data_IF_023051539138
#
_entry.id   IF_023051539138
#
_cell.length_a   1.000
_cell.length_b   1.000
_cell.length_c   1.000
_cell.angle_alpha   90.00
_cell.angle_beta   90.00
_cell.angle_gamma   90.00
#
_symmetry.space_group_name_H-M   'P 1'
#
loop_
_entity.id
_entity.type
_entity.pdbx_description
1 polymer ?
#
# COMPACT_ATOMS: atom_id res chain seq x y z
N UNK A 1 52.61 -25.39 -31.51
CA UNK A 1 51.95 -25.75 -30.24
C UNK A 1 51.53 -24.89 -29.27
N UNK A 2 51.26 -23.66 -30.17
CA UNK A 2 50.87 -22.48 -29.15
C UNK A 2 49.28 -21.69 -29.05
N UNK A 3 48.33 -22.31 -29.64
CA UNK A 3 47.06 -22.04 -30.14
C UNK A 3 46.58 -21.55 -28.91
N UNK A 4 46.25 -22.02 -27.92
CA UNK A 4 46.25 -22.10 -26.13
C UNK A 4 46.45 -20.50 -26.01
N UNK A 5 47.09 -20.21 -26.32
CA UNK A 5 47.69 -18.58 -25.66
C UNK A 5 46.98 -17.20 -26.50
N UNK A 6 46.13 -17.60 -27.60
CA UNK A 6 45.05 -16.70 -28.18
C UNK A 6 43.93 -16.80 -27.60
N UNK A 7 43.78 -17.33 -27.04
CA UNK A 7 42.34 -17.94 -26.82
C UNK A 7 41.98 -17.19 -25.25
N UNK A 8 43.30 -17.35 -24.26
CA UNK A 8 43.34 -16.83 -22.57
C UNK A 8 44.09 -15.98 -22.47
N UNK A 9 44.89 -15.31 -23.28
CA UNK A 9 45.83 -14.61 -23.02
C UNK A 9 45.72 -13.26 -23.78
N UNK A 10 44.83 -12.85 -24.14
CA UNK A 10 44.57 -11.46 -25.28
C UNK A 10 43.66 -10.84 -24.22
N UNK A 11 44.03 -9.33 -24.42
CA UNK A 11 42.90 -8.45 -23.91
C UNK A 11 41.48 -8.71 -24.46
N UNK A 12 40.87 -8.83 -23.90
CA UNK A 12 39.30 -8.97 -24.30
C UNK A 12 38.79 -7.50 -25.16
N UNK A 13 39.14 -8.05 -26.36
CA UNK A 13 38.31 -7.02 -26.99
C UNK A 13 37.07 -6.91 -26.71
N UNK A 14 36.36 -5.58 -26.15
CA UNK A 14 34.76 -5.57 -25.82
C UNK A 14 34.31 -5.78 -27.43
N UNK A 15 33.72 -6.99 -27.42
CA UNK A 15 32.78 -7.07 -28.56
C UNK A 15 31.83 -6.42 -28.37
N UNK A 16 31.33 -5.12 -28.84
CA UNK A 16 30.20 -4.63 -28.67
C UNK A 16 29.15 -5.63 -28.84
N UNK A 17 28.07 -5.92 -28.07
CA UNK A 17 27.62 -7.19 -27.83
C UNK A 17 26.26 -6.42 -28.54
N UNK A 18 26.20 -6.55 -30.42
CA UNK A 18 24.86 -6.02 -30.81
C UNK A 18 23.98 -6.91 -30.53
N UNK A 19 23.88 -7.60 -29.95
CA UNK A 19 22.78 -8.75 -29.95
C UNK A 19 21.85 -8.69 -28.63
N UNK A 20 20.42 -8.59 -28.68
CA UNK A 20 19.91 -8.48 -27.53
C UNK A 20 20.08 -9.77 -26.87
N UNK A 21 19.81 -9.06 -24.97
CA UNK A 21 20.36 -10.38 -24.28
C UNK A 21 18.50 -10.52 -23.97
N UNK A 22 18.39 -12.37 -23.58
CA UNK A 22 17.51 -12.82 -22.47
C UNK A 22 17.09 -11.71 -21.62
N UNK A 23 17.61 -10.47 -21.53
CA UNK A 23 17.32 -9.84 -19.92
C UNK A 23 16.79 -8.43 -20.28
N UNK A 24 17.14 -8.33 -22.02
CA UNK A 24 16.59 -6.79 -22.16
C UNK A 24 15.24 -6.92 -23.04
N UNK A 25 14.90 -8.40 -22.91
CA UNK A 25 14.06 -9.00 -24.07
C UNK A 25 12.49 -9.12 -23.06
N UNK A 26 13.21 -9.92 -21.53
CA UNK A 26 12.15 -9.87 -20.46
C UNK A 26 12.03 -8.36 -20.62
N UNK A 27 12.86 -7.34 -20.32
CA UNK A 27 12.53 -6.19 -19.96
C UNK A 27 11.20 -5.15 -21.05
N UNK A 28 11.34 -5.48 -22.16
CA UNK A 28 10.95 -4.91 -23.28
C UNK A 28 9.16 -5.73 -22.97
N UNK A 29 9.44 -6.91 -23.29
CA UNK A 29 8.12 -7.65 -22.95
C UNK A 29 7.58 -8.33 -21.93
N UNK A 30 8.12 -7.51 -20.63
CA UNK A 30 7.75 -7.62 -19.37
C UNK A 30 6.40 -6.64 -18.73
N UNK A 31 4.99 -7.37 -18.49
CA UNK A 31 4.00 -7.01 -17.91
C UNK A 31 3.69 -7.07 -16.71
N UNK A 32 3.13 -6.03 -15.92
CA UNK A 32 2.93 -6.23 -14.23
C UNK A 32 1.84 -7.23 -13.88
N UNK A 33 0.62 -6.59 -14.98
CA UNK A 33 -0.28 -7.59 -15.42
C UNK A 33 -0.47 -7.90 -16.49
N UNK A 34 -0.77 -9.48 -16.75
CA UNK A 34 -0.80 -9.95 -18.04
C UNK A 34 -2.10 -9.82 -18.59
N UNK A 35 -2.45 -9.47 -20.08
CA UNK A 35 -3.88 -9.92 -20.54
C UNK A 35 -3.66 -10.82 -21.30
N UNK A 36 -4.96 -10.71 -21.70
CA UNK A 36 -5.28 -12.57 -23.15
C UNK A 36 -4.65 -12.14 -24.05
N UNK A 37 -4.60 -10.36 -24.53
CA UNK A 37 -3.82 -10.04 -25.63
C UNK A 37 -2.24 -9.98 -25.66
N UNK A 38 -1.56 -9.64 -24.26
CA UNK A 38 -0.68 -9.87 -24.23
C UNK A 38 -0.04 -11.53 -24.53
N UNK A 39 -0.68 -12.63 -24.14
CA UNK A 39 -0.84 -13.91 -23.76
C UNK A 39 -1.04 -14.47 -25.27
N UNK A 40 -1.38 -13.88 -26.27
CA UNK A 40 -2.00 -14.05 -27.64
C UNK A 40 -0.69 -14.02 -28.30
N UNK A 41 0.27 -13.47 -28.17
CA UNK A 41 2.16 -13.34 -29.06
C UNK A 41 2.56 -14.61 -28.93
N UNK A 42 2.86 -15.43 -29.97
CA UNK A 42 3.27 -16.95 -29.91
C UNK A 42 5.18 -16.05 -29.80
N UNK A 43 6.00 -15.48 -30.26
CA UNK A 43 7.08 -14.90 -30.12
C UNK A 43 7.79 -15.56 -28.99
N UNK A 44 9.22 -15.95 -29.00
CA UNK A 44 9.74 -16.34 -28.23
C UNK A 44 10.15 -15.60 -27.19
N UNK A 45 10.10 -14.70 -27.33
CA UNK A 45 10.10 -13.05 -26.22
C UNK A 45 9.11 -13.31 -25.59
N UNK A 46 7.69 -13.37 -26.01
CA UNK A 46 6.33 -13.44 -25.06
C UNK A 46 6.80 -14.45 -24.43
N UNK A 47 6.73 -15.96 -25.11
CA UNK A 47 6.90 -17.03 -24.93
C UNK A 47 8.14 -17.14 -23.14
N UNK A 48 8.93 -16.39 -23.01
CA UNK A 48 10.13 -16.19 -22.23
C UNK A 48 9.31 -15.11 -20.94
N UNK A 49 8.86 -14.09 -21.44
CA UNK A 49 8.16 -13.48 -20.42
C UNK A 49 6.69 -14.02 -19.78
N UNK A 50 6.19 -14.07 -20.56
CA UNK A 50 4.77 -15.46 -20.21
C UNK A 50 5.89 -16.80 -19.19
N UNK A 51 6.15 -17.40 -19.03
CA UNK A 51 6.96 -18.46 -18.15
C UNK A 51 7.72 -17.69 -17.29
N UNK A 52 8.56 -16.53 -17.18
CA UNK A 52 9.05 -15.84 -16.20
C UNK A 52 7.77 -15.44 -15.15
N UNK A 53 6.46 -14.61 -15.98
CA UNK A 53 5.37 -14.19 -15.32
C UNK A 53 4.91 -15.47 -14.64
N UNK A 54 4.59 -16.60 -14.75
CA UNK A 54 4.16 -18.22 -14.00
C UNK A 54 4.66 -18.63 -13.09
N UNK A 55 6.23 -17.89 -13.33
CA UNK A 55 6.71 -17.95 -11.82
C UNK A 55 6.47 -16.97 -10.80
N UNK A 56 6.06 -16.11 -11.54
CA UNK A 56 5.99 -15.03 -10.18
C UNK A 56 5.43 -15.83 -8.80
N UNK A 57 5.30 -15.33 -7.45
CA UNK A 57 4.82 -15.52 -6.49
C UNK A 57 3.53 -14.02 -5.96
N UNK A 58 2.75 -13.61 -6.87
CA UNK A 58 2.19 -12.57 -6.71
C UNK A 58 0.72 -11.79 -5.81
N UNK A 59 0.64 -13.30 -5.08
CA UNK A 59 0.00 -12.88 -3.97
C UNK A 59 0.11 -11.82 -3.47
N UNK A 60 1.14 -11.99 -2.59
CA UNK A 60 1.40 -10.75 -1.72
C UNK A 60 2.89 -10.13 -2.02
N UNK A 61 2.70 -8.79 -1.56
CA UNK A 61 3.95 -8.15 -1.79
C UNK A 61 4.26 -7.53 -0.88
N UNK A 62 5.89 -6.92 -0.27
CA UNK A 62 7.09 -6.72 0.35
C UNK A 62 6.20 -5.07 0.22
N UNK A 63 5.84 -4.45 1.71
CA UNK A 63 5.72 -2.80 1.53
C UNK A 63 6.82 -1.93 2.23
N UNK A 64 7.42 -0.91 1.97
CA UNK A 64 8.25 -0.08 2.44
C UNK A 64 7.06 1.30 2.94
N UNK A 65 7.04 1.24 4.53
CA UNK A 65 6.11 2.18 4.96
C UNK A 65 6.71 3.02 5.98
N UNK A 66 8.47 3.42 5.42
CA UNK A 66 9.57 4.18 6.03
C UNK A 66 8.31 5.98 6.02
N UNK A 67 7.86 6.35 4.79
CA UNK A 67 7.20 7.45 4.29
C UNK A 67 5.58 7.38 4.37
N UNK A 68 5.09 6.83 5.72
CA UNK A 68 3.74 6.84 5.84
C UNK A 68 3.19 7.89 6.01
N UNK A 69 4.33 8.91 7.32
CA UNK A 69 3.11 9.87 7.52
C UNK A 69 3.62 11.42 6.18
N UNK A 70 3.75 10.96 5.17
CA UNK A 70 4.00 11.36 3.85
C UNK A 70 2.49 11.26 2.97
N UNK A 71 2.12 10.15 3.60
CA UNK A 71 1.43 9.20 2.54
C UNK A 71 2.19 8.56 1.12
N UNK A 72 3.14 8.45 1.41
CA UNK A 72 4.36 7.72 0.57
C UNK A 72 4.55 6.71 0.69
N UNK A 73 4.49 5.00 0.05
CA UNK A 73 4.29 3.93 -0.09
C UNK A 73 5.68 3.34 -1.11
N UNK A 74 6.43 2.51 -0.47
CA UNK A 74 6.98 1.57 -1.60
C UNK A 74 6.76 0.21 -1.47
N UNK A 75 6.43 -0.79 -2.86
CA UNK A 75 5.77 -1.95 -2.61
C UNK A 75 6.98 -2.58 -4.01
N UNK A 76 7.15 -4.27 -4.15
CA UNK A 76 7.66 -4.52 -4.90
C UNK A 76 7.36 -6.10 -4.43
N UNK A 77 7.18 -7.08 -5.64
CA UNK A 77 7.16 -8.20 -4.90
C UNK A 77 8.24 -8.91 -4.53
N UNK A 78 7.80 -10.42 -3.89
CA UNK A 78 8.52 -10.70 -3.27
C UNK A 78 9.37 -11.35 -3.80
N UNK A 79 10.57 -11.85 -3.50
CA UNK A 79 11.89 -12.49 -3.93
C UNK A 79 11.47 -13.94 -3.47
N UNK A 80 12.04 -15.09 -4.33
CA UNK A 80 12.17 -16.26 -3.87
C UNK A 80 12.64 -16.91 -2.25
N UNK A 81 13.65 -16.05 -1.88
CA UNK A 81 13.85 -16.48 -0.62
C UNK A 81 12.42 -15.44 0.39
N UNK A 82 12.74 -14.90 0.14
CA UNK A 82 11.12 -14.39 1.17
C UNK A 82 9.95 -15.37 0.76
N UNK A 83 9.65 -15.82 -0.63
CA UNK A 83 8.43 -16.88 -0.51
C UNK A 83 8.83 -17.69 0.44
N UNK A 84 9.85 -18.43 0.13
CA UNK A 84 10.20 -19.61 0.71
C UNK A 84 10.15 -19.44 2.42
N UNK A 85 11.08 -18.65 2.74
CA UNK A 85 10.94 -17.68 4.38
C UNK A 85 9.57 -17.67 4.81
N UNK A 86 8.29 -17.32 4.09
CA UNK A 86 6.74 -17.38 4.17
C UNK A 86 6.73 -15.64 4.46
N UNK A 87 7.39 -14.72 4.13
CA UNK A 87 7.49 -13.14 4.35
C UNK A 87 6.78 -12.49 3.72
N UNK A 88 5.55 -12.01 4.28
CA UNK A 88 4.19 -11.80 3.59
C UNK A 88 3.32 -12.53 3.85
N UNK A 89 3.26 -13.76 4.11
CA UNK A 89 2.55 -14.33 4.37
C UNK A 89 2.20 -14.98 5.45
N UNK A 90 2.75 -15.57 6.08
CA UNK A 90 3.13 -16.53 7.83
C UNK A 90 4.22 -15.16 8.36
N UNK A 91 4.46 -14.15 8.10
CA UNK A 91 5.07 -13.12 8.46
C UNK A 91 4.22 -11.73 7.93
N UNK A 92 4.60 -10.41 9.07
CA UNK A 92 4.78 -9.25 8.39
C UNK A 92 5.39 -9.44 7.18
N UNK A 93 4.46 -8.49 6.03
CA UNK A 93 5.17 -7.76 5.00
C UNK A 93 5.71 -6.37 4.68
N UNK A 94 5.60 -6.04 6.06
CA UNK A 94 6.81 -4.77 5.78
C UNK A 94 8.29 -4.52 5.87
N UNK A 95 9.04 -4.06 5.34
CA UNK A 95 10.25 -4.41 5.19
C UNK A 95 10.84 -3.77 6.74
N UNK A 96 11.83 -4.95 6.90
CA UNK A 96 12.47 -4.96 7.90
C UNK A 96 11.57 -5.57 9.55
N UNK A 97 10.61 -6.28 8.84
CA UNK A 97 9.79 -6.43 10.46
C UNK A 97 9.71 -8.62 10.04
N UNK A 98 10.00 -9.21 11.29
CA UNK A 98 9.80 -10.37 11.46
C UNK A 98 8.22 -10.61 12.08
N UNK A 99 7.22 -9.94 12.89
CA UNK A 99 6.46 -10.48 13.20
C UNK A 99 5.68 -11.68 12.73
N UNK A 100 4.84 -12.04 13.69
CA UNK A 100 3.92 -13.39 13.08
C UNK A 100 2.70 -13.20 12.93
N UNK A 101 2.66 -12.40 14.84
CA UNK A 101 1.19 -12.45 15.18
C UNK A 101 0.16 -11.26 14.70
N UNK A 102 -1.49 -11.74 14.54
CA UNK A 102 -2.35 -10.47 14.37
C UNK A 102 -2.40 -10.20 12.83
N UNK A 103 -1.97 -10.83 12.03
CA UNK A 103 -1.56 -10.54 10.73
C UNK A 103 -2.44 -10.38 9.95
N UNK A 104 -3.20 -9.56 9.19
CA UNK A 104 -4.18 -8.74 8.50
C UNK A 104 -3.56 -8.50 7.08
N UNK A 105 -4.91 -8.63 6.29
CA UNK A 105 -4.44 -8.71 4.78
C UNK A 105 -5.42 -7.43 4.23
N UNK A 106 -4.60 -6.18 3.32
CA UNK A 106 -4.83 -5.36 3.06
C UNK A 106 -4.92 -5.12 1.14
N UNK A 107 -5.50 -4.52 0.35
CA UNK A 107 -5.40 -4.32 -0.69
C UNK A 107 -4.98 -3.16 -0.93
N UNK A 108 -3.85 -2.44 -1.66
CA UNK A 108 -3.60 -1.38 -1.58
C UNK A 108 -3.25 -0.45 -2.84
N UNK A 109 -3.91 0.28 -3.31
CA UNK A 109 -3.88 0.88 -4.60
C UNK A 109 -2.27 0.80 -5.18
N UNK A 110 -2.00 0.70 -5.99
CA UNK A 110 -1.08 0.71 -6.62
C UNK A 110 -0.74 1.17 -7.87
N UNK A 111 -0.18 2.53 -7.83
CA UNK A 111 -0.12 3.11 -9.69
C UNK A 111 1.38 2.86 -9.99
N UNK A 112 1.44 2.97 -11.61
CA UNK A 112 2.60 2.11 -12.03
C UNK A 112 2.49 2.62 -13.57
N UNK A 113 3.39 3.06 -14.13
CA UNK A 113 3.62 3.59 -15.85
C UNK A 113 4.20 2.05 -16.39
N UNK A 114 3.21 1.96 -17.46
CA UNK A 114 3.81 0.54 -18.42
C UNK A 114 3.71 1.46 -19.67
N UNK A 115 4.77 1.11 -20.51
CA UNK A 115 4.73 1.58 -21.67
C UNK A 115 4.05 2.54 -22.12
N UNK A 116 4.84 3.64 -21.12
CA UNK A 116 4.41 5.20 -21.34
C UNK A 116 2.20 5.12 -20.70
N UNK A 117 2.15 4.81 -20.59
CA UNK A 117 0.76 4.66 -19.93
C UNK A 117 0.80 4.38 -18.36
N UNK A 118 -0.07 5.36 -17.51
CA UNK A 118 -0.37 5.23 -16.35
C UNK A 118 -1.34 4.33 -15.69
N UNK A 119 -1.01 3.07 -15.47
CA UNK A 119 -2.36 1.95 -14.64
C UNK A 119 -2.29 2.31 -13.47
N UNK A 120 -2.92 1.31 -13.03
CA UNK A 120 -3.44 0.91 -11.23
C UNK A 120 -4.13 -0.39 -11.13
N UNK A 121 -3.43 -0.75 -9.85
CA UNK A 121 -3.63 -2.09 -10.06
C UNK A 121 -4.13 -2.32 -8.35
N UNK A 122 -5.01 -3.20 -7.33
CA UNK A 122 -4.86 -3.80 -5.99
C UNK A 122 -3.98 -4.56 -5.99
N UNK A 123 -3.19 -4.59 -5.15
CA UNK A 123 -2.17 -5.68 -4.74
C UNK A 123 -2.37 -5.51 -3.70
N UNK A 124 -1.86 -6.99 -2.71
CA UNK A 124 -2.31 -7.81 -1.82
C UNK A 124 -1.29 -7.52 -0.78
N UNK A 125 -1.02 -7.03 0.51
CA UNK A 125 0.19 -6.96 1.48
C UNK A 125 -0.40 -7.75 2.70
N UNK A 126 0.01 -8.55 3.86
CA UNK A 126 0.03 -9.37 4.56
C UNK A 126 0.75 -8.44 5.61
N UNK A 127 0.20 -7.57 7.41
CA UNK A 127 0.87 -6.75 7.97
C UNK A 127 0.66 -7.08 9.25
N UNK A 128 1.36 -6.78 10.36
CA UNK A 128 0.98 -6.94 11.81
C UNK A 128 0.31 -5.76 11.93
N UNK A 129 -0.11 -5.60 13.25
CA UNK A 129 -0.87 -4.01 14.05
C UNK A 129 -0.48 -3.32 13.92
N UNK A 130 0.69 -3.14 13.67
CA UNK A 130 1.51 -1.95 13.98
C UNK A 130 1.99 -1.01 12.70
N UNK A 131 2.35 -1.90 11.37
CA UNK A 131 2.19 -1.65 10.06
C UNK A 131 1.44 -1.13 9.45
N UNK A 132 -0.19 -1.93 9.68
CA UNK A 132 -1.40 -1.46 9.52
C UNK A 132 -1.67 -0.33 10.48
N UNK A 133 -1.26 0.23 11.36
CA UNK A 133 -1.43 1.41 11.64
C UNK A 133 -0.80 2.86 10.94
N UNK A 134 0.22 2.26 10.84
CA UNK A 134 1.61 3.15 9.93
C UNK A 134 0.54 2.71 8.16
N UNK A 135 0.10 2.16 7.46
CA UNK A 135 -0.44 2.11 6.34
C UNK A 135 -1.69 2.56 6.41
N UNK A 136 -2.42 2.79 6.88
CA UNK A 136 -3.99 3.76 7.72
C UNK A 136 -3.89 5.01 7.79
N UNK A 137 -2.22 5.33 8.15
CA UNK A 137 -1.96 6.59 9.30
C UNK A 137 -2.54 8.11 8.42
N UNK A 138 -2.39 8.21 6.94
CA UNK A 138 -2.84 9.00 6.39
C UNK A 138 -4.40 9.69 6.74
N UNK A 139 -4.83 8.54 6.42
CA UNK A 139 -6.86 8.66 6.34
C UNK A 139 -7.43 8.21 8.17
N UNK A 140 -6.61 8.10 9.40
CA UNK A 140 -6.34 8.21 10.47
C UNK A 140 -6.17 9.88 10.59
N UNK A 141 -5.28 10.30 10.35
CA UNK A 141 -5.25 11.96 10.30
C UNK A 141 -6.10 12.86 10.02
N UNK A 142 -6.82 12.27 8.73
CA UNK A 142 -7.96 13.25 8.23
C UNK A 142 -9.34 13.31 8.73
N UNK A 143 -9.82 11.98 9.32
CA UNK A 143 -10.89 11.79 10.33
C UNK A 143 -10.72 12.44 11.29
N UNK A 144 -9.50 12.27 11.97
CA UNK A 144 -9.27 13.18 13.47
C UNK A 144 -9.73 14.57 12.77
N UNK A 145 -8.70 15.36 11.76
CA UNK A 145 -9.46 16.56 11.85
C UNK A 145 -10.81 16.80 11.08
N UNK A 146 -11.03 16.25 10.42
CA UNK A 146 -12.64 16.38 10.43
C UNK A 146 -13.49 16.18 11.54
N UNK A 147 -13.40 15.31 12.10
CA UNK A 147 -14.29 15.64 13.10
C UNK A 147 -13.79 16.73 14.28
N UNK A 148 -12.99 17.09 14.35
CA UNK A 148 -12.46 18.45 14.97
C UNK A 148 -12.77 19.63 14.88
N UNK A 149 -13.01 19.39 13.44
CA UNK A 149 -13.76 20.24 12.41
C UNK A 149 -15.30 20.70 12.79
N UNK A 150 -16.07 19.68 12.19
CA UNK A 150 -17.22 19.23 13.20
C UNK A 150 -17.63 19.51 14.58
N UNK A 151 -16.73 19.50 15.38
CA UNK A 151 -16.52 20.08 16.76
C UNK A 151 -17.24 21.31 17.14
N UNK A 152 -16.01 21.83 16.37
CA UNK A 152 -16.15 23.51 16.53
C UNK A 152 -17.29 24.18 15.54
N UNK A 153 -17.56 23.49 14.31
CA UNK A 153 -19.09 24.28 13.80
C UNK A 153 -19.86 24.00 14.88
N UNK A 154 -20.29 22.50 15.57
CA UNK A 154 -21.50 22.23 16.42
C UNK A 154 -21.03 23.34 17.95
N UNK A 155 -20.47 23.33 17.96
CA UNK A 155 -20.32 24.47 19.34
C UNK A 155 -20.76 25.97 19.09
N UNK A 156 -20.28 26.63 17.91
CA UNK A 156 -20.61 27.69 17.16
C UNK A 156 -22.16 27.78 16.67
N UNK A 157 -22.91 26.87 16.19
CA UNK A 157 -23.93 26.77 16.26
C UNK A 157 -25.21 26.57 17.35
N UNK A 158 -24.65 26.02 18.28
CA UNK A 158 -25.11 25.98 19.59
C UNK A 158 -25.16 27.48 20.33
N UNK A 159 -23.95 28.20 20.24
CA UNK A 159 -23.81 29.50 20.64
C UNK A 159 -24.81 30.64 20.07
N UNK A 160 -24.83 30.64 18.32
CA UNK A 160 -25.54 31.66 18.06
C UNK A 160 -26.94 30.97 18.17
N UNK A 161 -27.53 29.98 18.85
CA UNK A 161 -28.96 29.60 18.23
C UNK A 161 -29.61 30.08 20.28
N UNK A 162 -28.36 30.55 21.02
CA UNK A 162 -28.42 31.11 23.03
C UNK A 162 -28.95 32.59 22.37
N UNK A 163 -28.24 32.99 21.64
CA UNK A 163 -28.63 34.88 21.14
C UNK A 163 -29.68 35.31 19.98
N UNK A 164 -30.79 34.53 20.19
CA UNK A 164 -32.30 34.40 20.20
C UNK A 164 -33.04 35.02 21.42
N UNK A 165 -33.30 36.57 21.22
CA UNK A 165 -34.09 36.47 22.67
C UNK A 165 -35.35 36.29 22.48
N UNK A 166 -35.43 35.79 23.60
CA UNK A 166 -36.76 35.06 24.46
C UNK A 166 -37.77 36.11 24.55
N UNK A 167 -38.67 36.07 24.21
CA UNK A 167 -40.00 37.33 24.41
C UNK A 167 -40.81 36.57 26.07
N UNK A 168 -40.86 36.98 26.84
CA UNK A 168 -41.30 36.88 27.92
C UNK A 168 -42.80 35.58 28.01
N UNK A 169 -42.71 34.29 28.88
CA UNK A 169 -43.33 34.37 29.99
C UNK A 169 -42.64 32.60 30.84
N UNK A 170 -42.78 33.53 32.29
CA UNK A 170 -43.16 32.98 33.43
C UNK A 170 -42.63 31.19 33.84
N UNK A 171 -41.88 31.62 35.29
CA UNK A 171 -41.80 30.41 36.15
C UNK A 171 -42.48 28.81 36.35
N UNK A 172 -41.59 27.98 36.53
CA UNK A 172 -41.76 27.31 37.77
C UNK A 172 -40.58 25.99 36.86
N UNK A 173 -40.22 25.42 38.44
CA UNK A 173 -39.31 24.18 38.50
C UNK A 173 -38.21 23.46 38.58
N UNK A 174 -37.36 22.84 39.56
CA UNK A 174 -35.61 22.51 39.25
C UNK A 174 -36.14 21.65 38.79
N UNK A 175 -34.92 21.30 38.06
CA UNK A 175 -33.99 19.95 38.70
C UNK A 175 -32.54 19.61 37.90
N UNK A 176 -31.80 19.37 38.33
CA UNK A 176 -30.34 19.08 37.76
C UNK A 176 -30.10 17.77 37.68
N UNK A 177 -29.38 17.48 36.37
CA UNK A 177 -28.84 15.98 36.24
C UNK A 177 -28.04 16.04 34.93
N UNK A 178 -27.10 16.66 35.09
CA UNK A 178 -25.88 16.83 34.48
C UNK A 178 -25.38 15.12 33.67
N UNK A 179 -24.75 15.21 32.34
CA UNK A 179 -24.63 13.37 31.89
C UNK A 179 -24.68 14.14 30.84
N UNK A 180 -23.58 14.44 29.96
CA UNK A 180 -22.92 13.61 29.20
C UNK A 180 -21.32 14.09 28.37
N UNK A 181 -20.83 13.51 28.98
CA UNK A 181 -18.87 13.62 27.95
C UNK A 181 -18.02 12.26 27.67
N UNK A 182 -19.11 10.88 27.96
CA UNK A 182 -18.78 9.61 27.55
C UNK A 182 -18.97 9.46 26.40
N UNK A 183 -19.81 9.45 25.46
CA UNK A 183 -20.92 9.40 24.37
C UNK A 183 -19.54 9.35 22.98
N UNK A 184 -18.87 10.88 23.17
CA UNK A 184 -17.86 11.20 22.04
C UNK A 184 -16.32 10.34 21.98
N UNK A 185 -15.98 9.98 22.87
CA UNK A 185 -14.45 9.06 22.98
C UNK A 185 -14.95 7.38 22.42
N UNK A 186 -15.90 7.10 23.13
CA UNK A 186 -16.12 5.76 22.40
C UNK A 186 -16.87 5.63 20.85
N UNK A 187 -17.39 6.46 20.36
CA UNK A 187 -17.33 7.07 19.17
C UNK A 187 -15.72 7.09 18.14
N UNK A 188 -15.07 7.62 18.76
CA UNK A 188 -13.83 8.02 17.92
C UNK A 188 -13.19 6.59 18.04
N UNK A 189 -12.50 5.72 18.79
CA UNK A 189 -12.29 4.34 19.08
C UNK A 189 -13.08 3.11 17.97
N UNK A 190 -14.34 3.23 17.81
CA UNK A 190 -14.87 2.25 16.90
C UNK A 190 -14.79 3.09 15.47
N UNK A 191 -14.58 4.31 15.09
CA UNK A 191 -14.05 4.49 13.60
C UNK A 191 -12.96 4.43 13.55
N UNK A 192 -12.45 4.24 14.48
CA UNK A 192 -10.95 3.93 14.14
C UNK A 192 -10.61 2.17 14.19
N UNK A 193 -11.10 1.51 14.93
CA UNK A 193 -11.12 0.13 14.95
C UNK A 193 -11.74 -0.35 13.46
N UNK A 194 -12.77 0.55 12.87
CA UNK A 194 -13.00 0.27 11.28
C UNK A 194 -12.20 0.30 10.52
N UNK A 195 -11.15 0.33 10.37
CA UNK A 195 -10.12 0.97 9.33
C UNK A 195 -9.39 -0.31 9.06
N UNK A 196 -9.22 -1.35 10.58
CA UNK A 196 -8.47 -2.27 10.61
C UNK A 196 -9.32 -3.88 10.24
N UNK A 197 -9.27 -4.49 9.41
CA UNK A 197 -10.31 -5.75 9.21
C UNK A 197 -10.15 -6.94 10.22
#
# INVERSE_FOLDING_TARGET
MLDWQKYYGGKLQQVEQTAKSDHDSLREQYRFIRSAEDDADESWEARLAKRYYAKLFREYAVVDLSRHKEGRLGMRWRTEAEVTAGTGQFSCGARKCGERRGLASFEVPFSYAEAGVDKQALVQVRLCPEHAQQLTYQKRQQLLRAQEAAAKKGSQKRRRGDSQPAAEQVQGGTDSQDGTHAAKAGRLDAALEGLLP
#
